data_IF_178557041752
#
_entry.id   IF_178557041752
#
_cell.length_a   1.000
_cell.length_b   1.000
_cell.length_c   1.000
_cell.angle_alpha   90.00
_cell.angle_beta   90.00
_cell.angle_gamma   90.00
#
_symmetry.space_group_name_H-M   'P 1'
#
loop_
_entity.id
_entity.type
_entity.pdbx_description
1 polymer ?
#
# COMPACT_ATOMS: atom_id res chain seq x y z
N UNK A 1 -8.83 4.70 -3.93
CA UNK A 1 -8.66 3.80 -3.12
C UNK A 1 -7.93 3.29 -1.98
N UNK A 2 -6.66 4.57 -1.55
CA UNK A 2 -6.31 4.52 -0.26
C UNK A 2 -6.23 5.76 0.67
N UNK A 3 -6.34 5.78 1.64
CA UNK A 3 -6.12 6.84 2.86
C UNK A 3 -4.78 6.85 3.04
N UNK A 4 -4.03 7.86 3.21
CA UNK A 4 -2.78 8.10 3.62
C UNK A 4 -2.34 8.86 4.86
N UNK A 5 -1.75 8.70 6.23
CA UNK A 5 -1.26 9.20 6.87
C UNK A 5 0.07 9.56 6.64
N UNK A 6 0.44 10.59 6.15
CA UNK A 6 2.04 10.20 6.21
C UNK A 6 2.71 11.24 4.98
N UNK A 7 3.63 10.89 4.40
CA UNK A 7 4.66 11.50 3.52
C UNK A 7 5.77 10.59 2.17
N UNK A 8 5.71 11.08 1.07
CA UNK A 8 6.27 9.93 0.26
C UNK A 8 7.39 11.15 0.33
N UNK A 9 8.66 10.36 0.39
CA UNK A 9 9.57 11.36 0.57
C UNK A 9 10.67 10.71 -0.90
N UNK A 10 9.96 9.70 -1.32
CA UNK A 10 10.78 9.33 -2.51
C UNK A 10 10.24 9.61 -3.97
N UNK A 11 9.12 10.37 -3.72
CA UNK A 11 7.82 10.60 -4.62
C UNK A 11 8.22 10.68 -6.23
N UNK A 12 9.31 12.10 -6.07
CA UNK A 12 9.73 12.11 -7.24
C UNK A 12 10.36 11.33 -8.34
N UNK A 13 11.22 10.56 -7.90
CA UNK A 13 12.08 9.27 -8.22
C UNK A 13 10.97 8.43 -8.49
N UNK A 14 9.76 8.23 -7.36
CA UNK A 14 9.04 7.02 -8.33
C UNK A 14 8.08 7.64 -9.38
N UNK A 15 7.65 8.58 -9.10
CA UNK A 15 7.14 9.56 -10.83
C UNK A 15 7.54 9.52 -12.28
N UNK A 16 9.15 9.80 -11.64
CA UNK A 16 9.86 9.69 -13.04
C UNK A 16 9.73 8.05 -13.54
N UNK A 17 10.05 7.21 -12.82
CA UNK A 17 9.77 5.73 -12.44
C UNK A 17 8.63 4.97 -13.33
N UNK A 18 7.49 5.55 -13.30
CA UNK A 18 6.29 5.55 -13.21
C UNK A 18 6.53 5.31 -14.81
N UNK A 19 7.05 7.04 -15.44
CA UNK A 19 6.70 7.43 -16.88
C UNK A 19 7.94 7.12 -17.43
N UNK A 20 9.03 6.03 -16.75
CA UNK A 20 9.89 5.60 -17.47
C UNK A 20 8.98 4.37 -18.14
N UNK A 21 8.47 3.40 -17.24
CA UNK A 21 7.63 2.66 -17.61
C UNK A 21 6.74 2.50 -18.71
N UNK A 22 5.61 3.45 -18.64
CA UNK A 22 5.10 3.81 -19.36
C UNK A 22 5.34 3.72 -21.37
N UNK A 23 6.58 3.82 -21.52
CA UNK A 23 7.28 3.02 -22.72
C UNK A 23 7.53 2.25 -22.97
N UNK A 24 7.70 1.19 -21.60
CA UNK A 24 7.60 -0.13 -22.41
C UNK A 24 6.47 -1.22 -21.90
N UNK A 25 5.69 -0.20 -20.91
CA UNK A 25 4.84 -1.57 -21.10
C UNK A 25 3.88 -2.00 -21.45
N UNK A 26 3.29 -3.40 -21.63
CA UNK A 26 2.41 -3.63 -22.26
C UNK A 26 1.30 -4.58 -21.13
N UNK A 27 -0.09 -4.76 -21.93
CA UNK A 27 -1.28 -5.35 -21.50
C UNK A 27 -1.62 -6.30 -22.44
N UNK A 28 -2.40 -7.76 -21.95
CA UNK A 28 -3.01 -8.56 -22.44
C UNK A 28 -4.30 -8.01 -22.53
N UNK A 29 -5.31 -6.98 -21.74
CA UNK A 29 -6.29 -6.90 -21.39
C UNK A 29 -6.85 -5.47 -21.80
N UNK A 30 -5.78 -4.31 -22.36
CA UNK A 30 -5.97 -3.25 -22.98
C UNK A 30 -5.23 -3.09 -23.92
N UNK A 31 -4.31 -4.34 -24.33
CA UNK A 31 -3.86 -3.95 -26.27
C UNK A 31 -3.22 -3.00 -26.00
N UNK A 32 -3.26 -1.99 -27.44
CA UNK A 32 -3.05 -0.66 -28.00
C UNK A 32 -4.03 0.54 -27.30
N UNK A 33 -5.19 -0.36 -26.04
CA UNK A 33 -5.46 1.20 -25.77
C UNK A 33 -4.82 1.23 -24.23
N UNK A 34 -4.06 0.77 -24.02
CA UNK A 34 -3.23 0.84 -22.45
C UNK A 34 -2.78 2.82 -22.67
N UNK A 35 -1.98 2.69 -23.27
CA UNK A 35 -2.01 4.19 -23.98
C UNK A 35 -2.74 5.48 -23.44
N UNK A 36 -4.40 5.07 -23.16
CA UNK A 36 -5.11 6.33 -22.80
C UNK A 36 -5.04 6.03 -21.59
N UNK A 37 -4.44 4.90 -20.82
CA UNK A 37 -4.29 5.17 -19.18
C UNK A 37 -3.05 5.96 -18.61
N UNK A 38 -2.45 6.93 -19.98
CA UNK A 38 -1.21 7.54 -19.46
C UNK A 38 -1.57 9.05 -19.26
N UNK A 39 -0.84 9.76 -18.54
CA UNK A 39 -0.28 9.43 -17.37
C UNK A 39 -0.45 8.49 -16.49
N UNK A 40 0.03 7.27 -15.87
CA UNK A 40 -0.33 6.60 -14.87
C UNK A 40 -0.41 7.79 -13.85
N UNK A 41 0.41 8.79 -13.07
CA UNK A 41 0.55 9.73 -12.53
C UNK A 41 -0.30 10.63 -12.62
N UNK A 42 -0.91 11.31 -12.46
CA UNK A 42 -1.37 12.68 -12.67
C UNK A 42 -0.69 13.98 -12.29
N UNK A 43 -0.40 14.80 -13.02
CA UNK A 43 -0.17 16.10 -12.66
C UNK A 43 -0.70 16.71 -11.54
N UNK A 44 -0.25 17.59 -10.65
CA UNK A 44 -0.42 18.11 -9.64
C UNK A 44 -1.49 17.87 -8.42
N UNK A 45 -1.22 16.29 -8.83
CA UNK A 45 -1.44 15.44 -7.33
C UNK A 45 -1.08 15.90 -5.84
N UNK A 46 -1.28 15.45 -4.83
CA UNK A 46 -0.62 15.37 -3.86
C UNK A 46 0.43 14.13 -3.97
N UNK A 47 0.96 13.92 -2.77
CA UNK A 47 1.82 12.77 -2.83
C UNK A 47 1.07 11.80 -2.69
N UNK A 48 -0.21 11.31 -1.88
CA UNK A 48 -0.75 10.67 -1.51
C UNK A 48 -2.07 10.51 -2.41
N UNK A 49 -2.27 10.97 -3.32
CA UNK A 49 -3.06 10.77 -4.45
C UNK A 49 -2.47 10.29 -5.69
N UNK A 50 -0.65 10.81 -5.97
CA UNK A 50 0.18 9.86 -6.79
C UNK A 50 0.53 8.18 -6.60
N UNK A 51 0.02 8.16 -4.92
CA UNK A 51 0.04 6.62 -4.71
C UNK A 51 -1.17 6.05 -5.00
N UNK A 52 -2.20 6.56 -4.69
CA UNK A 52 -3.29 6.35 -5.39
C UNK A 52 -3.37 5.66 -6.70
N UNK A 53 -3.24 6.77 -7.30
CA UNK A 53 -3.10 6.92 -8.89
C UNK A 53 -2.40 4.99 -9.36
N UNK A 54 -0.98 5.04 -8.65
CA UNK A 54 -0.46 3.76 -8.90
C UNK A 54 -0.68 2.81 -8.40
N UNK A 55 -1.40 2.84 -7.06
CA UNK A 55 -2.18 1.42 -6.26
C UNK A 55 -3.19 1.19 -7.49
N UNK A 56 -4.16 2.05 -7.59
CA UNK A 56 -5.41 1.63 -8.71
C UNK A 56 -5.00 1.19 -9.77
N UNK A 57 -3.98 2.01 -10.82
CA UNK A 57 -3.55 0.87 -11.61
C UNK A 57 -3.00 -0.69 -11.64
N UNK A 58 -2.33 -0.58 -10.56
CA UNK A 58 -1.80 -2.18 -10.32
C UNK A 58 -2.87 -2.87 -10.32
N UNK A 59 -3.71 -2.25 -9.60
CA UNK A 59 -5.24 -3.53 -9.16
C UNK A 59 -6.15 -3.69 -10.78
N UNK A 60 -6.09 -2.20 -10.87
CA UNK A 60 -7.28 -2.51 -12.03
C UNK A 60 -6.49 -2.84 -13.54
N UNK A 61 -5.38 -2.20 -13.59
CA UNK A 61 -4.45 -2.88 -15.35
C UNK A 61 -3.35 -3.78 -14.72
N UNK A 62 -2.65 -3.70 -14.02
CA UNK A 62 -2.10 -4.55 -13.86
C UNK A 62 -2.29 -5.75 -13.52
N UNK A 63 -3.86 -5.99 -12.54
CA UNK A 63 -4.82 -7.60 -12.40
C UNK A 63 -3.78 -7.82 -11.46
N UNK A 64 -3.19 -7.06 -10.53
CA UNK A 64 -2.60 -7.63 -9.23
C UNK A 64 -3.56 -7.28 -7.98
N UNK A 65 -3.83 -8.54 -7.06
CA UNK A 65 -4.60 -8.04 -5.67
C UNK A 65 -4.22 -6.65 -5.49
N UNK A 66 -5.13 -6.56 -4.26
CA UNK A 66 -4.85 -5.30 -3.47
C UNK A 66 -3.70 -5.22 -2.43
N UNK A 67 -3.65 -6.50 -1.75
CA UNK A 67 -2.35 -6.68 -0.80
C UNK A 67 -1.14 -6.90 -1.51
N UNK A 68 -1.04 -7.20 -2.71
CA UNK A 68 -0.13 -7.57 -3.20
C UNK A 68 0.07 -6.48 -3.86
N UNK A 69 -0.66 -5.42 -4.47
CA UNK A 69 -0.05 -3.81 -5.03
C UNK A 69 0.55 -3.21 -3.71
N UNK A 70 0.08 -3.47 -2.88
CA UNK A 70 0.63 -2.62 -1.43
C UNK A 70 1.28 -3.31 -1.08
N UNK A 71 2.05 -4.59 -0.90
CA UNK A 71 3.05 -5.04 -0.44
C UNK A 71 4.21 -4.93 -1.18
N UNK A 72 3.99 -4.57 -2.67
CA UNK A 72 4.76 -4.41 -3.52
C UNK A 72 5.12 -3.32 -3.79
N UNK A 73 4.18 -1.79 -3.20
CA UNK A 73 4.73 -0.28 -3.28
C UNK A 73 5.33 -0.18 -2.20
N UNK A 74 4.87 -0.81 -0.84
CA UNK A 74 5.23 -0.34 0.58
C UNK A 74 5.49 -1.85 0.95
N UNK A 75 6.88 -2.33 0.56
CA UNK A 75 7.71 -3.38 1.08
C UNK A 75 8.14 -3.51 2.90
N UNK A 76 7.74 -4.33 3.62
CA UNK A 76 8.62 -4.54 4.69
C UNK A 76 10.08 -4.31 4.78
N UNK A 77 11.01 -4.61 5.99
CA UNK A 77 12.57 -4.39 5.88
C UNK A 77 12.48 -5.43 5.82
N UNK A 78 12.66 -6.21 4.40
CA UNK A 78 13.01 -7.92 4.50
C UNK A 78 14.04 -8.23 4.34
N UNK A 79 15.14 -7.62 3.45
CA UNK A 79 16.58 -7.73 3.30
C UNK A 79 17.32 -8.13 4.38
N UNK A 80 17.41 -7.76 5.60
CA UNK A 80 18.02 -8.44 6.59
C UNK A 80 17.20 -9.07 7.94
N UNK A 81 16.14 -9.55 7.59
CA UNK A 81 15.42 -9.95 8.36
C UNK A 81 14.96 -11.77 8.64
N UNK A 82 16.10 -12.43 8.90
CA UNK A 82 16.69 -13.85 9.46
C UNK A 82 15.19 -14.61 9.38
N UNK A 83 14.70 -13.93 10.12
CA UNK A 83 13.55 -14.68 10.58
C UNK A 83 12.17 -14.66 9.49
N UNK A 84 12.11 -13.75 8.86
CA UNK A 84 11.03 -13.96 8.21
C UNK A 84 11.01 -15.11 7.18
N UNK A 85 9.77 -15.30 6.66
CA UNK A 85 9.51 -16.76 6.69
C UNK A 85 9.94 -16.62 4.32
N UNK A 86 10.57 -17.33 3.83
CA UNK A 86 11.00 -17.83 2.65
C UNK A 86 10.01 -17.85 1.57
N UNK A 87 8.91 -17.46 1.54
CA UNK A 87 7.75 -17.60 1.06
C UNK A 87 7.75 -16.12 0.52
N UNK A 88 7.77 -15.37 1.48
CA UNK A 88 7.54 -13.78 1.91
C UNK A 88 8.60 -13.64 1.13
N UNK A 89 10.01 -13.81 2.09
CA UNK A 89 11.19 -12.97 1.25
C UNK A 89 11.47 -12.79 -0.30
N UNK A 90 11.18 -14.23 -0.43
CA UNK A 90 11.15 -15.00 -2.07
C UNK A 90 9.85 -13.26 -3.09
N UNK A 91 9.17 -13.45 -2.24
CA UNK A 91 7.82 -12.22 -2.99
C UNK A 91 8.44 -10.53 -2.71
N UNK A 92 9.24 -10.41 -1.74
CA UNK A 92 9.90 -9.13 -1.81
C UNK A 92 10.88 -8.96 -2.85
N UNK A 93 11.55 -9.98 -3.02
CA UNK A 93 12.56 -10.12 -3.51
C UNK A 93 12.68 -9.62 -4.98
N UNK A 94 11.36 -10.43 -5.48
CA UNK A 94 11.14 -10.63 -6.89
C UNK A 94 10.15 -9.06 -7.15
N UNK A 95 9.49 -8.54 -6.32
CA UNK A 95 9.03 -7.08 -6.19
C UNK A 95 9.80 -6.32 -6.50
N UNK A 96 10.54 -6.26 -5.74
CA UNK A 96 11.97 -5.37 -5.49
C UNK A 96 13.20 -4.82 -6.87
N UNK A 97 12.16 -6.30 -7.85
CA UNK A 97 12.89 -6.03 -8.90
C UNK A 97 11.95 -5.20 -9.90
N UNK A 98 10.85 -5.63 -9.66
CA UNK A 98 9.86 -4.52 -10.52
C UNK A 98 9.46 -3.41 -10.08
N UNK A 99 9.59 -2.94 -9.02
CA UNK A 99 9.42 -1.56 -8.13
C UNK A 99 9.77 -1.12 -7.37
N UNK A 100 10.47 -0.01 -7.45
CA UNK A 100 11.13 0.54 -6.44
C UNK A 100 9.99 0.95 -5.25
N UNK A 101 10.10 0.92 -3.56
CA UNK A 101 9.56 1.52 -2.82
C UNK A 101 8.84 2.51 -2.85
N UNK A 102 7.52 3.00 -2.53
CA UNK A 102 7.19 4.31 -2.39
C UNK A 102 7.39 4.53 -0.69
N UNK A 103 8.59 5.34 -0.23
CA UNK A 103 8.86 5.28 0.86
C UNK A 103 9.18 6.38 1.54
N UNK A 104 8.80 6.64 2.38
CA UNK A 104 8.09 8.05 3.73
C UNK A 104 7.42 7.38 4.90
N UNK A 105 7.36 8.27 6.13
CA UNK A 105 6.84 7.90 6.73
C UNK A 105 4.70 7.64 6.36
N UNK A 106 4.92 5.89 6.69
CA UNK A 106 3.35 5.98 6.23
C UNK A 106 2.54 4.69 7.25
N UNK A 107 0.96 5.71 7.78
CA UNK A 107 -0.11 4.68 7.46
C UNK A 107 -1.02 4.75 6.47
N UNK A 108 -1.09 3.85 5.93
CA UNK A 108 -1.80 3.48 5.03
C UNK A 108 -3.10 2.60 4.38
N UNK A 109 -4.37 3.14 4.72
CA UNK A 109 -5.95 2.32 4.92
C UNK A 109 -6.15 2.10 3.26
N UNK A 110 -6.72 0.89 3.03
CA UNK A 110 -6.90 0.98 1.85
C UNK A 110 -7.82 -0.12 1.58
N UNK A 111 -9.20 0.00 0.21
CA UNK A 111 -10.44 -0.72 0.45
C UNK A 111 -10.69 -0.93 -1.87
N UNK A 112 -10.92 -2.07 -2.00
CA UNK A 112 -10.93 -2.07 -3.00
C UNK A 112 -12.90 -3.22 -3.54
N UNK A 113 -13.16 -2.87 -2.14
CA UNK A 113 -14.27 -3.29 -1.96
C UNK A 113 -14.78 -4.99 -1.74
N UNK A 114 -13.36 -5.62 -1.98
CA UNK A 114 -13.40 -7.30 -1.53
C UNK A 114 -12.44 -7.38 -0.26
N UNK A 115 -11.41 -6.81 -0.18
CA UNK A 115 -10.29 -6.53 0.94
C UNK A 115 -10.52 -5.05 1.60
N UNK A 116 -10.51 -4.92 2.56
CA UNK A 116 -10.32 -3.54 3.37
C UNK A 116 -9.07 -3.98 4.59
N UNK A 117 -7.80 -2.52 4.45
CA UNK A 117 -6.45 -3.48 5.11
C UNK A 117 -5.69 -2.46 5.42
N UNK A 118 -4.64 -2.33 6.15
CA UNK A 118 -3.41 -1.37 6.02
C UNK A 118 -2.27 -1.92 6.44
N UNK A 119 -1.60 -0.90 5.81
CA UNK A 119 0.11 -1.50 5.86
C UNK A 119 0.99 -0.42 6.52
N UNK A 120 1.55 -0.31 7.00
CA UNK A 120 2.70 0.82 7.65
C UNK A 120 3.93 0.91 6.70
N UNK A 121 4.66 1.89 6.95
CA UNK A 121 6.12 2.31 6.30
C UNK A 121 7.09 1.16 6.86
N UNK A 122 7.64 0.84 5.96
CA UNK A 122 8.89 -0.13 6.86
C UNK A 122 9.46 -0.12 7.84
N UNK A 123 9.87 1.66 8.50
CA UNK A 123 10.19 1.63 9.58
C UNK A 123 9.29 1.86 10.65
N UNK A 124 7.56 2.09 10.74
CA UNK A 124 6.30 2.23 11.26
C UNK A 124 6.64 3.43 11.76
N UNK A 125 6.58 4.60 11.51
CA UNK A 125 7.11 5.63 11.81
C UNK A 125 5.56 6.43 12.07
N UNK A 126 4.61 5.62 11.59
CA UNK A 126 3.16 6.28 11.99
C UNK A 126 2.54 5.51 12.83
N UNK A 127 1.84 6.00 13.73
CA UNK A 127 1.10 5.28 14.77
C UNK A 127 0.10 4.50 14.34
N UNK A 128 -0.18 3.42 14.45
CA UNK A 128 -1.60 2.41 13.93
C UNK A 128 -1.87 1.44 15.70
N UNK A 129 -3.21 1.51 15.41
CA UNK A 129 -3.73 0.67 16.66
C UNK A 129 -4.64 0.57 16.25
N UNK A 130 -4.93 -0.84 16.42
CA UNK A 130 -6.64 -2.14 16.16
C UNK A 130 -7.05 -2.32 17.22
N UNK A 131 -8.31 -2.52 17.51
CA UNK A 131 -9.28 -2.81 18.38
C UNK A 131 -9.95 -4.52 17.22
N UNK A 132 -10.03 -5.31 17.97
CA UNK A 132 -10.57 -6.39 17.21
C UNK A 132 -11.44 -6.96 18.45
N UNK A 133 -12.69 -6.50 18.27
CA UNK A 133 -14.63 -6.92 18.77
C UNK A 133 -14.89 -8.43 19.16
N UNK A 134 -15.44 -9.12 20.09
CA UNK A 134 -16.05 -10.27 19.75
C UNK A 134 -16.87 -10.40 19.05
N UNK A 135 -17.32 -9.82 18.15
CA UNK A 135 -18.75 -9.87 17.21
C UNK A 135 -18.18 -9.70 15.75
N UNK A 136 -16.60 -9.61 15.46
CA UNK A 136 -15.70 -9.52 14.66
C UNK A 136 -15.57 -8.30 13.63
N UNK A 137 -15.61 -7.22 14.48
CA UNK A 137 -15.66 -5.97 13.57
C UNK A 137 -14.19 -5.17 14.42
N UNK A 138 -13.06 -4.84 12.99
CA UNK A 138 -11.76 -4.25 13.16
C UNK A 138 -11.85 -2.73 13.24
N UNK A 139 -11.86 -2.46 13.56
CA UNK A 139 -11.66 -0.95 14.11
C UNK A 139 -9.86 -0.45 14.01
N UNK A 140 -9.50 0.25 13.53
CA UNK A 140 -8.02 0.87 12.64
C UNK A 140 -8.04 2.55 13.02
N UNK A 141 -6.85 3.09 13.84
CA UNK A 141 -7.04 4.83 13.98
C UNK A 141 -5.77 4.80 14.98
N UNK A 142 -4.79 5.63 14.07
CA UNK A 142 -3.96 6.37 14.80
C UNK A 142 -3.92 6.92 15.67
N UNK A 143 -4.77 6.80 16.68
CA UNK A 143 -5.08 7.13 18.40
C UNK A 143 -6.03 6.31 18.97
N UNK A 144 -5.54 6.26 20.34
CA UNK A 144 -7.05 5.35 21.01
C UNK A 144 -7.89 6.34 21.87
N UNK A 145 -9.11 6.14 21.77
CA UNK A 145 -10.10 6.35 22.60
C UNK A 145 -10.79 7.23 21.46
N UNK A 146 -10.58 6.80 19.92
CA UNK A 146 -11.37 7.84 19.24
C UNK A 146 -13.13 7.10 19.09
N UNK A 147 -12.82 6.41 19.68
CA UNK A 147 -14.55 5.32 19.74
C UNK A 147 -14.27 4.93 21.24
N UNK A 148 -15.83 5.18 21.91
CA UNK A 148 -15.64 4.07 23.54
C UNK A 148 -16.55 3.11 22.35
N UNK A 149 -15.22 1.81 23.09
CA UNK A 149 -16.14 0.73 22.98
C UNK A 149 -15.64 -0.26 24.41
N UNK A 150 -17.50 -1.01 24.82
CA UNK A 150 -17.05 -1.89 26.18
C UNK A 150 -15.54 -2.57 25.87
N UNK A 151 -14.60 -2.52 26.92
CA UNK A 151 -13.84 -3.16 27.25
C UNK A 151 -13.93 -4.80 27.28
N UNK A 152 -15.09 -5.14 27.57
CA UNK A 152 -15.69 -6.46 27.79
C UNK A 152 -15.69 -7.28 26.70
N UNK A 153 -15.76 -6.17 25.43
CA UNK A 153 -15.82 -6.80 24.09
C UNK A 153 -15.09 -7.16 23.28
N UNK A 154 -13.88 -6.99 23.49
CA UNK A 154 -12.51 -6.53 23.12
C UNK A 154 -11.58 -7.55 22.81
N UNK A 155 -11.70 -8.41 21.96
CA UNK A 155 -10.76 -9.80 22.15
C UNK A 155 -9.19 -9.70 21.70
N UNK A 156 -9.16 -8.59 20.94
CA UNK A 156 -7.35 -8.35 20.92
C UNK A 156 -7.48 -6.45 20.65
N UNK A 157 -6.11 -6.05 21.24
CA UNK A 157 -5.80 -4.63 21.30
C UNK A 157 -4.07 -5.07 20.86
N UNK A 158 -4.08 -4.24 19.55
CA UNK A 158 -2.38 -4.26 19.03
C UNK A 158 -2.32 -2.63 18.95
N UNK A 159 -0.81 -1.97 19.21
CA UNK A 159 -0.24 -0.89 19.10
C UNK A 159 1.05 -1.08 18.63
N UNK A 160 1.72 -0.33 17.66
CA UNK A 160 2.32 -0.36 16.96
C UNK A 160 2.83 1.20 17.23
#
# INVERSE_FOLDING_TARGET
MVAHNGEINTLRGNINLMRAREGVMSSTLYEDDLVKLYPVVEEGLTDSGCFDNVCEFLVKAGQRSLPEAAMTMVPEAWEKDEEMDHEKRAFYRWAAMAMEPWDGPALLAFCDGRYVGAILDRNGLRPARYYLTADDHLYLSSEVGVNDHDEATIVKKVRT
#
